data_IF_354568750540
#
_entry.id   IF_354568750540
#
_cell.length_a   1.000
_cell.length_b   1.000
_cell.length_c   1.000
_cell.angle_alpha   90.00
_cell.angle_beta   90.00
_cell.angle_gamma   90.00
#
_symmetry.space_group_name_H-M   'P 1'
#
loop_
_entity.id
_entity.type
_entity.pdbx_description
1 polymer ?
#
# COMPACT_ATOMS: atom_id res chain seq x y z
N UNK A 1 40.17 -27.68 -10.87
CA UNK A 1 39.34 -26.66 -9.81
C UNK A 1 38.18 -26.15 -10.39
N UNK A 2 36.58 -27.18 -10.45
CA UNK A 2 36.04 -27.11 -11.62
C UNK A 2 35.26 -26.04 -11.78
N UNK A 3 35.07 -25.21 -13.32
CA UNK A 3 34.60 -24.17 -13.33
C UNK A 3 33.03 -24.51 -12.83
N UNK A 4 32.23 -25.50 -12.80
CA UNK A 4 31.28 -25.74 -12.46
C UNK A 4 30.87 -25.51 -11.12
N UNK A 5 31.61 -25.18 -10.23
CA UNK A 5 31.66 -24.73 -8.49
C UNK A 5 31.81 -23.16 -8.84
N UNK A 6 32.68 -22.68 -9.57
CA UNK A 6 32.62 -20.91 -9.80
C UNK A 6 31.15 -20.77 -10.25
N UNK A 7 30.74 -21.04 -10.94
CA UNK A 7 29.22 -20.42 -11.71
C UNK A 7 28.39 -20.76 -10.54
N UNK A 8 28.43 -21.55 -10.00
CA UNK A 8 27.26 -22.36 -8.37
C UNK A 8 27.75 -21.35 -7.33
N UNK A 9 28.70 -20.79 -6.90
CA UNK A 9 28.71 -20.19 -6.56
C UNK A 9 28.89 -18.33 -6.55
N UNK A 10 28.70 -18.37 -7.87
CA UNK A 10 28.96 -16.93 -8.75
C UNK A 10 27.01 -16.37 -8.64
N UNK A 11 26.60 -18.05 -8.80
CA UNK A 11 24.79 -17.51 -8.82
C UNK A 11 23.75 -17.32 -7.44
N UNK A 12 24.96 -18.60 -6.76
CA UNK A 12 24.73 -17.95 -4.98
C UNK A 12 24.68 -16.55 -4.97
N UNK A 13 25.69 -15.94 -4.82
CA UNK A 13 26.15 -14.51 -4.58
C UNK A 13 25.45 -13.73 -4.92
N UNK A 14 24.79 -13.46 -6.48
CA UNK A 14 23.86 -12.94 -7.04
C UNK A 14 22.33 -13.15 -6.34
N UNK A 15 22.36 -14.31 -5.66
CA UNK A 15 20.73 -14.71 -5.15
C UNK A 15 20.88 -14.03 -3.97
N UNK A 16 22.08 -13.53 -3.37
CA UNK A 16 22.13 -13.00 -2.03
C UNK A 16 22.08 -11.83 -1.91
N UNK A 17 22.30 -11.09 -2.98
CA UNK A 17 22.37 -9.25 -3.35
C UNK A 17 20.80 -8.99 -3.92
N UNK A 18 19.94 -10.13 -4.18
CA UNK A 18 18.80 -9.79 -4.83
C UNK A 18 18.05 -9.13 -3.69
N UNK A 19 17.91 -9.57 -2.31
CA UNK A 19 16.71 -9.42 -1.37
C UNK A 19 16.82 -7.59 -0.90
N UNK A 20 16.23 -7.22 -2.21
CA UNK A 20 15.89 -5.47 -1.81
C UNK A 20 14.47 -5.33 -1.36
N UNK A 21 14.54 -5.34 -0.06
CA UNK A 21 12.80 -4.95 0.90
C UNK A 21 12.40 -3.76 0.10
N UNK A 22 11.82 -3.63 -0.17
CA UNK A 22 10.66 -2.25 -0.93
C UNK A 22 10.17 -1.72 0.89
N UNK A 23 10.85 -1.07 1.44
CA UNK A 23 10.98 -0.58 2.61
C UNK A 23 11.16 1.01 2.45
N UNK A 24 10.53 2.00 2.94
CA UNK A 24 10.82 3.37 3.24
C UNK A 24 12.77 3.59 3.41
N UNK A 25 13.79 4.01 2.56
CA UNK A 25 14.72 4.20 3.19
C UNK A 25 14.99 4.06 5.07
N UNK A 26 16.25 3.53 5.17
CA UNK A 26 16.75 3.60 6.52
C UNK A 26 16.76 5.19 7.11
N UNK A 27 16.62 5.82 8.03
CA UNK A 27 17.05 6.70 8.81
C UNK A 27 18.38 7.04 9.16
N UNK A 28 18.94 8.37 8.35
CA UNK A 28 20.59 8.57 8.51
C UNK A 28 20.65 9.43 9.99
N UNK A 29 19.31 9.90 10.10
CA UNK A 29 19.34 10.50 11.80
C UNK A 29 18.36 9.58 12.96
N UNK A 30 18.76 9.70 13.56
CA UNK A 30 17.42 9.37 14.95
C UNK A 30 16.17 10.24 14.51
N UNK A 31 16.35 11.14 14.22
CA UNK A 31 15.04 11.98 13.52
C UNK A 31 15.06 12.80 12.67
N UNK A 32 13.63 13.02 11.72
CA UNK A 32 13.88 14.07 10.79
C UNK A 32 12.05 14.42 10.49
N UNK A 33 11.68 15.64 11.03
CA UNK A 33 10.28 15.82 11.14
C UNK A 33 10.12 16.79 9.85
N UNK A 34 9.42 16.34 8.75
CA UNK A 34 9.27 16.64 7.79
C UNK A 34 8.84 18.05 7.55
N UNK A 35 9.60 19.37 6.80
CA UNK A 35 9.18 20.37 6.38
C UNK A 35 8.60 20.43 5.26
N UNK A 36 7.15 20.47 5.39
CA UNK A 36 6.37 20.48 4.18
C UNK A 36 6.22 21.70 3.48
N UNK A 37 7.05 23.09 4.16
CA UNK A 37 6.89 24.63 3.55
C UNK A 37 8.24 24.93 2.65
N UNK A 38 8.79 23.86 2.50
CA UNK A 38 10.37 24.00 1.43
C UNK A 38 10.14 24.19 0.45
N UNK A 39 11.13 24.56 -0.06
CA UNK A 39 11.02 24.80 -1.72
C UNK A 39 11.87 23.73 -2.72
N UNK A 40 12.53 23.20 -1.23
CA UNK A 40 13.11 21.94 -2.15
C UNK A 40 12.51 20.45 -2.36
N UNK A 41 12.54 20.26 -3.43
CA UNK A 41 12.21 18.74 -3.77
C UNK A 41 12.74 17.55 -3.56
N UNK A 42 12.84 16.52 -2.80
CA UNK A 42 13.63 15.59 -2.41
C UNK A 42 12.51 13.83 -2.71
N UNK A 43 13.23 13.10 -2.34
CA UNK A 43 12.33 11.71 -2.74
C UNK A 43 11.80 11.88 -1.04
N UNK A 44 10.73 12.34 -0.76
CA UNK A 44 10.27 12.34 0.42
C UNK A 44 9.75 13.95 0.85
N UNK A 45 10.15 13.72 1.81
CA UNK A 45 10.40 15.64 2.74
C UNK A 45 11.84 16.07 3.18
N UNK A 46 11.94 17.07 3.26
CA UNK A 46 13.22 17.64 3.47
C UNK A 46 13.08 17.75 5.01
N UNK A 47 14.04 18.09 6.06
CA UNK A 47 13.89 17.86 7.28
C UNK A 47 13.83 19.25 8.33
N UNK A 48 12.93 19.94 8.77
CA UNK A 48 13.12 20.82 9.42
C UNK A 48 14.25 21.40 10.21
N UNK A 49 14.94 22.01 10.41
CA UNK A 49 16.38 22.71 11.12
C UNK A 49 16.08 22.91 12.72
N UNK A 50 14.39 22.72 13.26
CA UNK A 50 14.15 23.18 14.59
C UNK A 50 12.96 22.53 14.50
N UNK A 51 12.91 21.58 15.57
CA UNK A 51 11.87 21.24 16.10
C UNK A 51 11.33 21.04 17.59
N UNK A 52 10.32 21.26 17.96
CA UNK A 52 10.13 20.42 19.08
C UNK A 52 9.17 19.14 19.77
N UNK A 53 8.61 18.88 20.80
CA UNK A 53 7.85 17.74 21.41
C UNK A 53 6.14 17.91 20.49
N UNK A 54 6.18 19.05 20.48
CA UNK A 54 4.16 19.16 19.58
C UNK A 54 4.93 18.44 18.41
N UNK A 55 5.83 18.62 17.70
CA UNK A 55 5.80 17.80 16.20
C UNK A 55 5.83 16.92 16.05
N UNK A 56 5.79 16.14 17.22
CA UNK A 56 5.80 14.57 17.31
C UNK A 56 4.11 13.77 17.53
N UNK A 57 3.61 15.02 17.94
CA UNK A 57 2.06 13.86 18.44
C UNK A 57 1.21 13.82 16.53
N UNK A 58 0.53 13.11 16.02
CA UNK A 58 0.22 12.66 14.57
C UNK A 58 -1.26 12.35 15.21
N UNK A 59 -2.02 12.73 14.45
CA UNK A 59 -3.42 11.84 14.76
C UNK A 59 -3.65 10.69 14.24
N UNK A 60 -4.04 9.44 14.88
CA UNK A 60 -4.14 8.34 14.70
C UNK A 60 -5.10 8.33 13.78
N UNK A 61 -4.59 7.26 12.22
CA UNK A 61 -5.50 7.05 11.19
C UNK A 61 -6.41 5.96 11.13
N UNK A 62 -7.81 6.37 11.75
CA UNK A 62 -8.78 5.55 12.18
C UNK A 62 -9.89 5.84 11.15
N UNK A 63 -10.26 5.08 10.56
CA UNK A 63 -11.05 4.94 9.33
C UNK A 63 -12.75 4.05 10.09
N UNK A 64 -13.83 5.16 9.94
CA UNK A 64 -15.14 4.93 10.28
C UNK A 64 -15.75 4.20 9.34
N UNK A 65 -16.52 3.30 9.43
CA UNK A 65 -17.13 2.88 8.69
C UNK A 65 -19.16 2.65 9.72
N UNK A 66 -19.38 3.22 8.69
CA UNK A 66 -20.98 3.62 9.08
C UNK A 66 -22.20 2.39 8.42
N UNK A 67 -22.86 1.90 9.13
CA UNK A 67 -23.99 0.78 9.31
C UNK A 67 -24.17 0.63 8.25
N UNK A 68 -23.70 -1.18 7.75
CA UNK A 68 -23.99 -1.17 6.27
C UNK A 68 -23.59 -0.35 5.35
N UNK A 69 -22.22 -0.06 5.26
CA UNK A 69 -21.69 0.17 4.63
C UNK A 69 -20.39 -0.31 4.17
N UNK A 70 -20.13 -0.42 2.54
CA UNK A 70 -19.01 -1.08 1.58
C UNK A 70 -18.34 0.37 1.04
N UNK A 71 -16.80 0.78 1.36
CA UNK A 71 -16.33 1.32 0.68
C UNK A 71 -15.97 0.63 -0.34
N UNK A 72 -14.83 1.48 -1.49
CA UNK A 72 -14.67 0.86 -2.51
C UNK A 72 -13.66 -0.15 -1.77
N UNK A 73 -13.11 -0.64 -3.06
CA UNK A 73 -11.68 -1.74 -3.35
C UNK A 73 -10.90 -0.94 -3.11
N UNK A 74 -9.55 -0.99 -2.47
CA UNK A 74 -8.44 -0.01 -2.90
C UNK A 74 -7.13 -1.15 -2.79
N UNK A 75 -5.77 -0.50 -3.33
CA UNK A 75 -4.72 -1.32 -2.88
C UNK A 75 -3.86 0.24 -2.80
N UNK A 76 -2.80 -0.44 -1.51
CA UNK A 76 -1.25 0.25 -2.07
C UNK A 76 -0.60 -0.01 -2.79
N UNK A 77 -0.14 0.99 -3.48
CA UNK A 77 0.52 0.44 -4.91
C UNK A 77 2.26 0.38 -4.82
N UNK A 78 2.64 -0.87 -5.14
CA UNK A 78 3.67 -1.42 -5.02
C UNK A 78 4.93 -0.54 -5.49
N UNK A 79 5.60 -0.09 -4.59
CA UNK A 79 7.13 0.50 -5.10
C UNK A 79 8.04 0.02 -6.40
N UNK A 80 7.96 -1.31 -6.48
CA UNK A 80 8.74 -2.77 -7.35
C UNK A 80 7.71 -3.34 -7.12
N UNK A 81 7.53 -4.27 -8.89
CA UNK A 81 6.78 -5.45 -9.39
C UNK A 81 5.22 -5.59 -9.44
N UNK A 82 5.40 -6.72 -10.57
CA UNK A 82 3.64 -6.60 -10.60
C UNK A 82 4.16 -8.27 -10.24
N UNK A 83 3.48 -8.57 -8.72
CA UNK A 83 3.70 -10.04 -8.62
C UNK A 83 3.02 -10.81 -9.11
N UNK A 84 2.82 -11.99 -9.70
CA UNK A 84 1.61 -12.60 -10.48
C UNK A 84 1.37 -13.39 -8.84
N UNK A 85 0.25 -13.28 -8.02
CA UNK A 85 -0.60 -14.04 -7.02
C UNK A 85 -1.56 -14.42 -7.90
N UNK A 86 -1.99 -15.77 -7.59
CA UNK A 86 -3.17 -16.25 -8.33
C UNK A 86 -4.53 -15.47 -7.39
N UNK A 87 -5.20 -15.17 -8.13
CA UNK A 87 -6.44 -14.68 -7.47
C UNK A 87 -8.00 -15.27 -6.75
N UNK A 88 -7.13 -15.26 -5.31
CA UNK A 88 -7.92 -15.83 -4.75
C UNK A 88 -7.80 -15.14 -3.90
N UNK A 89 -9.36 -15.27 -3.54
CA UNK A 89 -10.66 -14.20 -2.03
C UNK A 89 -9.96 -14.91 -1.03
N UNK A 90 -9.47 -14.30 0.02
CA UNK A 90 -9.30 -14.47 1.57
C UNK A 90 -10.00 -13.54 2.24
N UNK A 91 -11.17 -13.70 2.77
CA UNK A 91 -11.96 -12.84 3.57
C UNK A 91 -12.42 -13.47 5.19
N UNK A 92 -12.52 -12.44 5.69
CA UNK A 92 -12.80 -12.62 7.12
C UNK A 92 -13.30 -11.52 8.29
N UNK A 93 -14.55 -12.12 8.74
CA UNK A 93 -14.81 -11.13 9.44
C UNK A 93 -14.44 -11.05 10.83
N UNK A 94 -13.92 -9.46 10.90
CA UNK A 94 -12.75 -9.20 11.78
C UNK A 94 -13.78 -8.71 13.08
N UNK A 95 -13.85 -9.36 14.64
CA UNK A 95 -14.35 -8.59 15.45
C UNK A 95 -13.20 -7.48 16.61
N UNK A 96 -13.87 -6.71 17.15
CA UNK A 96 -13.14 -6.16 18.50
C UNK A 96 -11.89 -6.62 19.12
N UNK A 97 -10.62 -5.80 18.39
CA UNK A 97 -9.54 -6.25 19.27
C UNK A 97 -8.76 -7.57 18.44
N UNK A 98 -9.24 -8.16 17.19
CA UNK A 98 -8.79 -9.16 16.13
C UNK A 98 -7.73 -7.84 14.92
N UNK A 99 -6.47 -8.56 14.68
CA UNK A 99 -5.90 -7.86 13.72
C UNK A 99 -5.85 -8.22 12.54
N UNK A 100 -5.82 -7.93 11.34
CA UNK A 100 -5.60 -8.16 9.93
C UNK A 100 -4.52 -7.23 9.10
N UNK A 101 -3.67 -8.66 9.00
CA UNK A 101 -2.76 -7.70 7.87
C UNK A 101 -3.18 -7.90 6.34
N UNK A 102 -2.83 -6.89 5.51
CA UNK A 102 -2.73 -6.77 3.96
C UNK A 102 -1.21 -6.71 3.27
N UNK A 103 -1.17 -7.77 2.93
CA UNK A 103 0.28 -7.75 2.10
C UNK A 103 0.36 -6.79 1.25
N UNK A 104 1.41 -5.97 0.70
CA UNK A 104 1.80 -4.64 0.12
C UNK A 104 1.36 -5.55 -1.34
N UNK A 105 1.07 -4.19 -2.12
CA UNK A 105 0.27 -3.94 -3.41
C UNK A 105 -1.05 -5.03 -3.50
N UNK A 106 -1.45 -5.74 -2.22
CA UNK A 106 -2.81 -6.78 -2.79
C UNK A 106 -3.76 -5.68 -2.94
N UNK A 107 -4.98 -6.03 -3.74
CA UNK A 107 -6.24 -5.45 -3.75
C UNK A 107 -7.30 -6.31 -2.48
N UNK A 108 -7.33 -5.28 -1.26
CA UNK A 108 -8.41 -5.71 -0.54
C UNK A 108 -9.32 -4.40 -0.09
N UNK A 109 -10.76 -4.61 0.27
CA UNK A 109 -11.53 -4.51 0.85
C UNK A 109 -12.28 -4.33 1.96
N UNK A 110 -12.86 -3.55 2.80
CA UNK A 110 -13.35 -3.91 3.75
C UNK A 110 -14.93 -3.67 4.43
N UNK A 111 -16.00 -4.54 4.60
CA UNK A 111 -17.42 -4.45 4.53
C UNK A 111 -17.82 -3.87 6.03
N UNK A 112 -18.58 -2.96 6.64
CA UNK A 112 -19.20 -3.08 7.98
C UNK A 112 -20.28 -3.88 7.13
N UNK A 113 -20.72 -4.94 7.66
CA UNK A 113 -22.18 -5.72 7.52
C UNK A 113 -22.97 -5.97 8.55
N UNK A 114 -22.50 -5.23 9.49
CA UNK A 114 -23.08 -4.97 11.13
C UNK A 114 -24.16 -3.73 11.38
N UNK A 115 -25.17 -3.48 12.23
CA UNK A 115 -26.30 -2.90 12.32
C UNK A 115 -25.76 -1.74 13.58
N UNK A 116 -24.77 -1.72 13.35
CA UNK A 116 -24.15 -0.74 14.65
C UNK A 116 -22.59 -0.20 13.81
N UNK A 117 -22.31 1.35 13.74
CA UNK A 117 -21.26 1.58 13.21
C UNK A 117 -19.72 0.76 14.23
N UNK A 118 -18.79 0.81 12.95
CA UNK A 118 -17.77 0.13 13.24
C UNK A 118 -16.19 0.82 12.73
N UNK A 119 -15.46 0.91 13.29
CA UNK A 119 -14.45 1.37 13.28
C UNK A 119 -12.67 1.10 13.15
N UNK A 120 -11.53 1.11 12.52
CA UNK A 120 -10.37 0.44 12.74
C UNK A 120 -9.65 1.13 12.07
N UNK A 121 -8.52 0.64 13.06
CA UNK A 121 -7.03 1.45 13.11
C UNK A 121 -6.45 0.75 12.30
N UNK A 122 -5.73 2.05 11.25
CA UNK A 122 -4.46 1.39 10.28
C UNK A 122 -3.22 1.81 10.14
N UNK A 123 -2.54 0.71 10.43
CA UNK A 123 -0.84 1.34 10.04
C UNK A 123 -0.27 0.81 9.10
N UNK A 124 1.04 1.53 8.77
CA UNK A 124 1.66 1.31 7.78
C UNK A 124 2.97 1.25 7.69
N UNK A 125 3.21 0.31 6.93
CA UNK A 125 5.58 0.72 6.76
C UNK A 125 5.96 1.18 5.84
N UNK A 126 5.00 2.30 5.79
CA UNK A 126 5.56 2.92 4.65
C UNK A 126 5.09 5.09 5.33
N UNK A 127 5.97 5.86 5.09
CA UNK A 127 5.52 7.19 5.58
C UNK A 127 4.76 8.26 4.42
N UNK A 128 4.94 7.39 2.85
CA UNK A 128 3.88 7.55 2.07
C UNK A 128 3.53 6.25 1.51
N UNK A 129 2.50 5.84 2.33
CA UNK A 129 1.60 4.33 2.03
C UNK A 129 1.03 4.61 0.18
N UNK A 130 0.09 5.53 -0.18
CA UNK A 130 -0.38 5.97 -1.16
C UNK A 130 -1.69 4.55 -1.01
N UNK A 131 -3.18 5.33 -1.75
CA UNK A 131 -4.10 4.59 -1.73
C UNK A 131 -4.50 4.50 -3.19
N UNK A 132 -4.37 3.69 -3.77
CA UNK A 132 -5.58 3.45 -5.31
C UNK A 132 -6.66 3.11 -5.26
N UNK A 133 -7.45 3.92 -5.47
CA UNK A 133 -9.34 2.78 -5.30
C UNK A 133 -9.53 2.36 -6.80
N UNK A 134 -9.67 0.91 -7.13
CA UNK A 134 -9.88 0.47 -7.99
C UNK A 134 -10.85 1.05 -9.26
N UNK A 135 -11.83 1.50 -8.63
CA UNK A 135 -13.04 2.15 -9.53
C UNK A 135 -12.37 3.71 -9.98
N UNK A 136 -11.73 4.45 -9.43
CA UNK A 136 -11.10 5.61 -9.56
C UNK A 136 -9.82 5.22 -10.77
N UNK A 137 -9.28 4.62 -10.55
CA UNK A 137 -8.08 4.11 -11.63
C UNK A 137 -8.57 3.31 -12.76
N UNK A 138 -9.47 2.85 -12.34
CA UNK A 138 -9.74 1.62 -14.33
C UNK A 138 -11.48 2.92 -14.99
N UNK A 139 -12.15 3.56 -13.88
CA UNK A 139 -13.11 4.51 -14.93
C UNK A 139 -12.93 6.08 -14.65
N UNK A 140 -11.97 6.46 -13.56
CA UNK A 140 -12.00 7.99 -13.60
C UNK A 140 -10.18 8.21 -13.97
N UNK A 141 -9.51 7.91 -14.68
CA UNK A 141 -8.31 7.78 -15.15
C UNK A 141 -8.23 8.97 -16.62
N UNK A 142 -7.18 9.80 -16.19
CA UNK A 142 -7.19 10.77 -17.42
C UNK A 142 -5.60 10.77 -17.72
N UNK A 143 -5.46 11.02 -19.12
CA UNK A 143 -6.21 9.90 -20.41
C UNK A 143 -7.41 8.84 -19.62
N UNK A 144 -8.61 8.54 -20.70
CA UNK A 144 -9.15 7.41 -20.04
C UNK A 144 -8.72 6.44 -20.65
N UNK A 145 -8.88 5.14 -19.81
CA UNK A 145 -8.39 3.88 -20.49
C UNK A 145 -9.31 3.71 -21.75
N UNK A 146 -8.54 2.68 -22.85
CA UNK A 146 -8.68 2.58 -23.70
C UNK A 146 -10.19 1.68 -24.09
N UNK A 147 -11.09 1.81 -24.40
CA UNK A 147 -12.39 1.52 -24.52
C UNK A 147 -13.02 0.29 -25.08
N UNK A 148 -12.03 -0.31 -25.06
CA UNK A 148 -12.32 -2.29 -25.53
C UNK A 148 -12.36 -2.91 -24.49
N UNK A 149 -10.97 -2.30 -23.45
CA UNK A 149 -11.05 -3.20 -22.04
C UNK A 149 -12.32 -2.77 -21.18
N UNK A 150 -12.40 -1.48 -21.68
CA UNK A 150 -13.31 -1.01 -19.90
C UNK A 150 -14.81 -1.54 -20.69
N UNK A 151 -15.51 -1.51 -21.64
CA UNK A 151 -17.06 -2.57 -22.24
C UNK A 151 -16.74 -3.58 -21.69
N UNK A 152 -15.83 -4.55 -22.26
CA UNK A 152 -15.66 -5.72 -21.42
C UNK A 152 -15.26 -6.07 -20.15
N UNK A 153 -14.76 -5.17 -18.80
CA UNK A 153 -14.80 -5.19 -17.85
C UNK A 153 -16.39 -4.73 -16.95
N UNK A 154 -17.10 -3.93 -17.62
CA UNK A 154 -18.16 -3.10 -17.30
C UNK A 154 -19.08 -4.44 -17.68
N UNK A 155 -19.10 -5.08 -18.51
CA UNK A 155 -19.80 -6.14 -19.27
C UNK A 155 -19.58 -7.64 -18.07
N UNK A 156 -18.46 -7.57 -17.55
CA UNK A 156 -18.52 -8.55 -16.21
C UNK A 156 -18.89 -8.21 -15.09
N UNK A 157 -18.83 -7.19 -14.59
CA UNK A 157 -19.31 -6.40 -13.34
C UNK A 157 -20.30 -5.69 -13.49
N UNK A 158 -21.60 -6.36 -14.61
CA UNK A 158 -22.96 -5.92 -14.21
C UNK A 158 -23.27 -6.65 -13.28
N UNK A 159 -23.99 -6.07 -12.46
CA UNK A 159 -25.23 -6.79 -11.60
C UNK A 159 -25.88 -7.62 -12.42
N UNK A 160 -26.24 -9.12 -12.28
CA UNK A 160 -27.33 -9.76 -12.21
C UNK A 160 -28.58 -9.92 -12.05
#
# INVERSE_FOLDING_TARGET
MRASSLAAALFAFLALVGSTSASDPDLLQDVCVADLNSTVKVNGFPCKAQFNATDFFSNLYRIDYPRRSKPPAHASPPRRGIHHHRHVLVAKTIKPGEVFVFPRGLVHFQRNNGNVPAAVVAAFNSQLPGTQTIANTLFGATPPVGIQEVQFVKSKFAPK
#
